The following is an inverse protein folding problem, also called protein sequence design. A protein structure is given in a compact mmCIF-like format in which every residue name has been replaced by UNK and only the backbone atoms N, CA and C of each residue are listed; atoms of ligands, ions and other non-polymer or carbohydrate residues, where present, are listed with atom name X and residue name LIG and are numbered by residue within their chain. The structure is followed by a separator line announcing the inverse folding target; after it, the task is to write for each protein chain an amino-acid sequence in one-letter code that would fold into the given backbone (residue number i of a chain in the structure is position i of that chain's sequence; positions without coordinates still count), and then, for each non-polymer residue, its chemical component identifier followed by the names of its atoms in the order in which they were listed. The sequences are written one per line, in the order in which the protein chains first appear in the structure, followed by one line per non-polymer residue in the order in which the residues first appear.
data_IF_666371042724
#
_entry.id   IF_666371042724
#
_cell.length_a   1.000
_cell.length_b   1.000
_cell.length_c   1.000
_cell.angle_alpha   90.00
_cell.angle_beta   90.00
_cell.angle_gamma   90.00
#
_symmetry.space_group_name_H-M   'P 1'
#
loop_
_entity.id
_entity.type
_entity.pdbx_description
1 polymer ?
#
# COMPACT_ATOMS: atom_id res chain seq x y z
N UNK A 1 -24.88 -11.85 2.27
CA UNK A 1 -24.21 -13.38 2.26
C UNK A 1 -22.78 -13.04 2.79
N UNK A 2 -22.51 -13.10 4.08
CA UNK A 2 -21.48 -12.94 5.15
C UNK A 2 -21.44 -14.29 6.04
N UNK A 3 -20.46 -15.47 5.94
CA UNK A 3 -20.65 -16.35 6.75
C UNK A 3 -19.25 -16.58 7.31
N UNK A 4 -19.01 -17.59 8.77
CA UNK A 4 -17.43 -18.54 8.36
C UNK A 4 -16.85 -18.61 7.52
N UNK A 5 -17.57 -19.55 6.54
CA UNK A 5 -16.63 -20.05 5.20
C UNK A 5 -16.97 -19.03 4.26
N UNK A 6 -17.46 -18.04 4.05
CA UNK A 6 -18.07 -17.29 2.89
C UNK A 6 -18.23 -16.00 3.27
N UNK A 7 -17.04 -14.97 2.17
CA UNK A 7 -17.60 -13.69 2.36
C UNK A 7 -17.64 -12.91 0.96
N UNK A 8 -18.55 -11.71 1.15
CA UNK A 8 -19.25 -11.41 -0.10
C UNK A 8 -19.01 -9.65 0.08
N UNK A 9 -18.05 -9.02 -0.51
CA UNK A 9 -18.03 -7.60 -0.75
C UNK A 9 -18.34 -6.90 -1.96
N UNK A 10 -19.75 -6.25 -2.01
CA UNK A 10 -20.22 -5.63 -2.73
C UNK A 10 -19.41 -4.16 -3.47
N UNK A 11 -18.67 -3.69 -2.79
CA UNK A 11 -17.65 -2.36 -2.62
C UNK A 11 -16.34 -3.14 -2.57
N UNK A 12 -15.89 -4.48 -2.81
CA UNK A 12 -14.92 -5.04 -2.50
C UNK A 12 -13.34 -4.79 -3.16
N UNK A 13 -12.21 -5.06 -3.05
CA UNK A 13 -11.36 -4.71 -3.86
C UNK A 13 -11.17 -4.58 -5.21
N UNK A 14 -10.59 -3.66 -5.92
CA UNK A 14 -10.29 -4.22 -7.37
C UNK A 14 -10.01 -5.33 -8.07
N UNK A 15 -8.75 -6.27 -7.34
CA UNK A 15 -8.77 -7.10 -7.25
C UNK A 15 -8.74 -8.11 -6.61
N UNK A 16 -9.44 -9.87 -6.64
CA UNK A 16 -9.35 -10.90 -5.80
C UNK A 16 -8.58 -11.94 -6.21
N UNK A 17 -7.42 -12.43 -5.98
CA UNK A 17 -6.66 -13.24 -6.50
C UNK A 17 -6.26 -14.31 -5.65
N UNK A 18 -6.24 -15.52 -5.93
CA UNK A 18 -5.37 -16.78 -5.10
C UNK A 18 -4.05 -16.26 -5.96
N UNK A 19 -3.30 -16.42 -5.35
CA UNK A 19 -1.50 -16.34 -5.47
C UNK A 19 -0.77 -17.42 -4.75
N UNK A 20 0.26 -17.64 -5.68
CA UNK A 20 1.87 -18.19 -5.24
C UNK A 20 2.47 -17.46 -3.97
N UNK A 21 2.94 -17.95 -3.36
CA UNK A 21 4.13 -17.33 -2.48
C UNK A 21 4.93 -16.43 -3.27
N UNK A 22 5.89 -17.04 -4.20
CA UNK A 22 6.81 -16.50 -4.89
C UNK A 22 5.56 -15.13 -5.58
N UNK A 23 4.62 -15.31 -6.07
CA UNK A 23 3.95 -13.93 -7.02
C UNK A 23 3.76 -12.89 -5.50
N UNK A 24 2.70 -13.50 -4.44
CA UNK A 24 3.18 -12.63 -2.92
C UNK A 24 4.38 -12.08 -2.17
N UNK A 25 5.25 -12.42 -2.46
CA UNK A 25 6.83 -12.25 -2.26
C UNK A 25 7.07 -11.00 -3.20
N UNK A 26 6.85 -11.05 -5.21
CA UNK A 26 7.05 -10.40 -5.97
C UNK A 26 5.81 -9.04 -5.55
N UNK A 27 4.73 -9.20 -4.89
CA UNK A 27 3.84 -7.86 -4.71
C UNK A 27 4.86 -7.10 -3.50
N UNK A 28 4.95 -8.14 -2.79
CA UNK A 28 5.47 -6.67 -1.18
C UNK A 28 6.99 -6.19 -1.71
N UNK A 29 7.48 -6.91 -2.22
CA UNK A 29 9.07 -6.11 -3.01
C UNK A 29 8.91 -5.20 -3.58
N UNK A 30 7.48 -4.44 -4.50
CA UNK A 30 7.49 -3.48 -5.26
C UNK A 30 6.81 -2.14 -4.20
N UNK A 31 6.13 -2.85 -2.92
CA UNK A 31 5.82 -2.03 -1.95
C UNK A 31 6.92 -1.02 -1.43
N UNK A 32 6.21 0.49 -1.32
CA UNK A 32 7.12 1.47 0.14
C UNK A 32 6.90 0.85 0.91
N UNK A 33 7.80 1.62 2.21
CA UNK A 33 7.80 0.98 3.84
C UNK A 33 6.16 1.58 4.36
N UNK A 34 5.95 0.73 5.21
CA UNK A 34 4.52 0.71 6.14
C UNK A 34 4.76 1.44 7.00
N UNK A 35 3.84 2.47 7.52
CA UNK A 35 4.25 3.12 8.64
C UNK A 35 3.80 2.72 9.64
N UNK A 36 2.73 1.37 9.72
CA UNK A 36 2.48 0.99 11.19
C UNK A 36 3.36 -0.14 11.60
N UNK A 37 4.32 -0.16 10.68
CA UNK A 37 5.40 -1.30 10.86
C UNK A 37 6.86 -0.34 11.85
N UNK A 38 6.99 -0.80 12.68
CA UNK A 38 8.11 -0.58 13.95
C UNK A 38 9.46 -0.66 13.56
N UNK A 39 9.90 -1.70 12.24
CA UNK A 39 10.83 -2.05 11.94
C UNK A 39 11.62 -1.38 10.65
N UNK A 40 10.81 -0.20 10.72
CA UNK A 40 11.29 0.83 9.64
C UNK A 40 10.80 2.10 10.02
N UNK A 41 12.12 3.30 10.00
CA UNK A 41 12.12 4.22 10.36
C UNK A 41 11.47 5.27 9.23
N UNK A 42 11.26 5.11 8.33
CA UNK A 42 10.64 5.90 7.28
C UNK A 42 11.51 6.57 6.26
N UNK A 43 12.79 6.42 6.34
CA UNK A 43 14.58 7.37 5.87
C UNK A 43 13.65 7.13 4.36
N UNK A 44 13.77 5.81 4.00
CA UNK A 44 13.46 5.52 2.52
C UNK A 44 12.23 6.88 1.84
N UNK A 45 11.24 6.53 2.18
CA UNK A 45 9.92 7.09 2.22
C UNK A 45 10.31 9.09 2.10
N UNK A 46 11.11 9.25 3.64
CA UNK A 46 11.53 11.02 3.48
C UNK A 46 12.71 11.17 2.33
N UNK A 47 13.71 10.76 1.76
CA UNK A 47 14.52 10.81 0.77
C UNK A 47 13.88 10.76 -0.51
N UNK A 48 13.26 9.79 -0.84
CA UNK A 48 11.98 9.95 -2.42
C UNK A 48 11.18 11.11 -1.76
N UNK A 49 10.52 11.38 -1.11
CA UNK A 49 9.96 13.20 -1.00
C UNK A 49 10.49 14.12 -0.85
N UNK A 50 11.24 14.44 -0.28
CA UNK A 50 12.42 15.86 0.17
C UNK A 50 13.06 15.74 -1.31
N UNK A 51 13.66 14.93 -2.02
CA UNK A 51 14.24 15.18 -3.48
C UNK A 51 13.30 15.61 -4.74
N UNK A 52 11.47 15.17 -4.56
CA UNK A 52 10.81 15.07 -5.49
C UNK A 52 10.51 16.84 -5.94
N UNK A 53 9.46 16.78 -6.97
CA UNK A 53 8.96 18.11 -7.54
C UNK A 53 7.73 17.75 -7.69
N UNK A 54 7.20 16.55 -7.61
CA UNK A 54 6.10 16.00 -7.61
C UNK A 54 4.98 16.33 -6.50
N UNK A 55 4.05 16.68 -6.09
CA UNK A 55 3.37 17.09 -5.04
C UNK A 55 3.28 16.26 -3.69
N UNK A 56 3.12 16.88 -2.89
CA UNK A 56 3.32 15.60 -1.63
C UNK A 56 2.08 14.55 -1.38
N UNK A 57 0.51 15.23 -2.24
CA UNK A 57 -0.48 14.14 -1.82
C UNK A 57 -0.40 13.37 -2.93
N UNK A 58 0.29 13.87 -4.59
CA UNK A 58 0.39 12.41 -5.44
C UNK A 58 1.72 11.56 -4.78
N UNK A 59 2.66 11.94 -4.09
CA UNK A 59 3.54 10.88 -3.81
C UNK A 59 3.01 9.96 -2.33
N UNK A 60 2.12 10.92 -1.44
CA UNK A 60 1.75 9.78 -0.34
C UNK A 60 0.61 8.90 -1.00
N UNK A 61 0.17 8.81 -2.42
CA UNK A 61 -0.94 7.93 -3.08
C UNK A 61 -0.01 6.64 -3.49
N UNK A 62 1.26 7.06 -4.27
CA UNK A 62 2.05 5.80 -4.54
C UNK A 62 2.50 5.55 -4.02
N UNK A 63 2.02 3.85 -3.85
CA UNK A 63 2.13 2.58 -3.08
C UNK A 63 3.39 2.13 -2.93
N UNK A 64 4.70 2.76 -3.80
CA UNK A 64 5.79 2.37 -3.98
C UNK A 64 7.10 3.23 -2.86
N UNK A 65 6.46 4.70 -2.76
CA UNK A 65 6.76 5.64 -2.00
C UNK A 65 6.60 4.85 -0.25
N UNK A 66 5.25 4.96 -0.24
CA UNK A 66 4.71 4.54 1.52
C UNK A 66 3.69 3.82 0.63
N UNK A 67 3.56 2.33 1.40
CA UNK A 67 1.96 1.69 1.39
C UNK A 67 1.14 2.24 2.52
N UNK A 68 0.01 1.38 1.62
CA UNK A 68 -1.28 1.69 2.98
C UNK A 68 -2.14 2.79 3.19
N UNK A 69 -1.30 3.84 2.36
CA UNK A 69 -1.91 5.57 2.49
C UNK A 69 -3.06 5.34 1.80
N UNK A 70 -4.02 6.34 1.22
CA UNK A 70 -4.97 6.06 0.77
C UNK A 70 -5.63 7.34 0.84
N UNK A 71 -7.01 7.99 -0.21
CA UNK A 71 -7.02 9.32 0.00
C UNK A 71 -7.83 10.21 0.65
N UNK A 72 -8.26 9.53 1.92
CA UNK A 72 -8.02 9.92 3.37
C UNK A 72 -7.24 10.84 3.75
N UNK A 73 -5.92 10.73 3.54
CA UNK A 73 -4.96 11.94 4.07
C UNK A 73 -3.85 12.59 3.29
N UNK A 74 -5.28 12.59 1.68
CA UNK A 74 -4.41 13.98 1.08
C UNK A 74 -5.38 15.00 1.02
N UNK A 75 -6.40 14.94 1.93
CA UNK A 75 -7.40 15.94 1.77
C UNK A 75 -7.30 17.17 3.06
#
# INVERSE_FOLDING_TARGET
LVNAAHHADLRGPTTCALITEPEKRAIHERLGPDPLRGDEDGERAWQRISRSRTTVAALLMDQKVIAGVGNVYRA
#
